data_IF_697543572670
#
_entry.id   IF_697543572670
#
_cell.length_a   1.000
_cell.length_b   1.000
_cell.length_c   1.000
_cell.angle_alpha   90.00
_cell.angle_beta   90.00
_cell.angle_gamma   90.00
#
_symmetry.space_group_name_H-M   'P 1'
#
loop_
_entity.id
_entity.type
_entity.pdbx_description
1 polymer ?
#
# COMPACT_ATOMS: atom_id res chain seq x y z
N UNK A 1 9.95 -10.23 -15.32
CA UNK A 1 10.99 -9.85 -13.69
C UNK A 1 11.49 -10.83 -13.02
N UNK A 2 12.31 -11.33 -12.87
CA UNK A 2 12.81 -12.30 -11.78
C UNK A 2 12.90 -11.49 -10.08
N UNK A 3 12.11 -11.48 -9.69
CA UNK A 3 11.94 -11.09 -8.28
C UNK A 3 13.17 -11.74 -6.99
N UNK A 4 14.20 -10.97 -7.12
CA UNK A 4 15.68 -11.66 -6.34
C UNK A 4 14.91 -10.86 -4.74
N UNK A 5 14.70 -12.18 -4.11
CA UNK A 5 14.59 -11.84 -2.56
C UNK A 5 16.03 -11.79 -1.96
N UNK A 6 16.56 -10.67 -1.27
CA UNK A 6 17.55 -10.91 -0.52
C UNK A 6 17.35 -11.19 1.05
N UNK A 7 17.85 -12.52 1.74
CA UNK A 7 17.84 -12.77 3.07
C UNK A 7 18.69 -11.91 3.78
N UNK A 8 17.93 -11.10 4.43
CA UNK A 8 18.56 -10.11 5.38
C UNK A 8 18.64 -10.66 6.26
N UNK A 9 19.79 -11.03 7.22
CA UNK A 9 20.09 -11.67 8.28
C UNK A 9 19.52 -10.80 9.70
N UNK A 10 18.45 -11.26 10.42
CA UNK A 10 17.56 -10.57 11.61
C UNK A 10 18.16 -9.70 12.00
N UNK A 11 19.26 -10.13 12.39
CA UNK A 11 20.65 -9.54 13.61
C UNK A 11 20.66 -7.77 12.90
N UNK A 12 20.95 -7.98 11.27
CA UNK A 12 21.35 -6.60 10.89
C UNK A 12 19.42 -5.63 10.93
N UNK A 13 19.07 -6.51 10.94
CA UNK A 13 17.19 -6.01 10.84
C UNK A 13 17.23 -5.39 11.83
N UNK A 14 17.39 -6.01 13.37
CA UNK A 14 17.21 -5.12 14.61
C UNK A 14 18.04 -4.62 14.46
N UNK A 15 19.42 -4.32 14.02
CA UNK A 15 20.71 -3.51 14.30
C UNK A 15 20.51 -2.34 13.51
N UNK A 16 19.40 -1.96 12.32
CA UNK A 16 19.13 -0.79 11.89
C UNK A 16 18.75 0.02 12.73
N UNK A 17 19.18 1.77 12.91
CA UNK A 17 18.99 2.46 13.42
C UNK A 17 17.36 2.77 12.87
N UNK A 18 16.91 2.91 14.24
CA UNK A 18 15.60 3.64 14.12
C UNK A 18 15.49 4.56 12.53
N UNK A 19 14.50 4.90 12.52
CA UNK A 19 14.00 5.62 11.17
C UNK A 19 13.64 7.17 12.18
N UNK A 20 14.57 8.41 11.69
CA UNK A 20 14.24 9.10 11.99
C UNK A 20 12.69 9.87 11.79
N UNK A 21 12.16 10.50 12.74
CA UNK A 21 10.79 11.01 12.94
C UNK A 21 10.48 11.79 12.00
N UNK A 22 9.65 11.77 10.35
CA UNK A 22 9.67 12.91 9.45
C UNK A 22 8.08 13.10 9.20
N UNK A 23 7.35 14.25 8.86
CA UNK A 23 6.16 14.19 8.01
C UNK A 23 5.84 13.75 7.33
N UNK A 24 4.62 13.32 6.60
CA UNK A 24 4.96 12.77 5.68
C UNK A 24 4.67 13.56 4.52
N UNK A 25 4.80 13.68 3.51
CA UNK A 25 5.31 14.07 2.23
C UNK A 25 4.13 13.89 0.91
N UNK A 26 3.13 14.99 0.40
CA UNK A 26 2.24 14.78 -0.98
C UNK A 26 2.92 13.99 -1.99
N UNK A 27 2.42 13.01 -2.74
CA UNK A 27 3.29 12.43 -3.71
C UNK A 27 3.11 13.59 -4.64
N UNK A 28 3.74 14.31 -5.42
CA UNK A 28 3.69 15.14 -6.54
C UNK A 28 3.07 14.33 -7.56
N UNK A 29 2.17 15.43 -8.64
CA UNK A 29 1.68 14.56 -9.93
C UNK A 29 2.80 14.08 -10.41
N UNK A 30 3.54 14.58 -10.64
CA UNK A 30 5.16 14.11 -11.49
C UNK A 30 5.32 12.45 -10.58
N UNK A 31 5.38 12.39 -9.69
CA UNK A 31 5.71 11.39 -8.56
C UNK A 31 4.66 9.72 -9.30
N UNK A 32 3.17 10.37 -8.92
CA UNK A 32 2.16 9.50 -9.66
C UNK A 32 1.92 9.12 -11.19
N UNK A 33 2.01 10.37 -11.92
CA UNK A 33 2.60 9.70 -13.26
C UNK A 33 3.23 8.76 -13.71
N UNK A 34 4.42 9.28 -13.17
CA UNK A 34 5.85 8.03 -13.57
C UNK A 34 5.56 6.65 -12.55
N UNK A 35 4.96 6.60 -11.30
CA UNK A 35 4.84 5.00 -11.03
C UNK A 35 3.35 4.18 -11.66
N UNK A 36 2.20 5.18 -12.55
CA UNK A 36 1.30 4.88 -13.35
C UNK A 36 1.73 4.39 -14.54
N UNK A 37 2.93 5.27 -15.32
CA UNK A 37 4.02 4.90 -15.94
C UNK A 37 4.57 3.94 -16.35
N UNK A 38 5.46 3.52 -15.02
CA UNK A 38 5.89 2.77 -14.96
C UNK A 38 5.35 0.88 -14.79
N UNK A 39 3.74 0.99 -14.07
CA UNK A 39 2.99 -0.20 -13.57
C UNK A 39 2.34 -0.76 -15.21
N UNK A 40 2.27 0.45 -16.09
CA UNK A 40 1.72 -0.26 -17.34
C UNK A 40 2.13 -1.37 -18.08
N UNK A 41 3.16 -2.02 -17.67
CA UNK A 41 4.01 -2.84 -18.83
C UNK A 41 3.08 -4.38 -17.67
N UNK A 42 3.56 -4.24 -16.13
CA UNK A 42 3.18 -5.14 -15.40
C UNK A 42 1.81 -5.43 -15.27
N UNK A 43 0.66 -4.54 -15.71
CA UNK A 43 -0.69 -4.72 -15.43
C UNK A 43 -1.08 -5.30 -16.67
N UNK A 44 -0.62 -4.98 -17.55
CA UNK A 44 -0.62 -4.85 -19.02
C UNK A 44 -0.68 -7.19 -19.53
N UNK A 45 0.64 -6.81 -18.90
CA UNK A 45 1.08 -8.42 -18.67
C UNK A 45 0.34 -9.67 -18.14
N UNK A 46 -0.96 -8.73 -16.81
CA UNK A 46 -1.54 -9.84 -16.00
C UNK A 46 -3.19 -9.64 -16.62
N UNK A 47 -3.20 -9.07 -17.59
CA UNK A 47 -4.68 -8.80 -18.19
C UNK A 47 -5.60 -7.61 -16.88
N UNK A 48 -5.20 -6.85 -16.22
CA UNK A 48 -5.55 -6.26 -15.08
C UNK A 48 -7.02 -5.69 -15.70
N UNK A 49 -7.97 -6.12 -14.79
CA UNK A 49 -9.55 -5.34 -14.92
C UNK A 49 -9.97 -5.06 -13.86
N UNK A 50 -10.74 -3.63 -13.93
CA UNK A 50 -11.02 -3.49 -12.38
C UNK A 50 -12.67 -2.80 -12.47
N UNK A 51 -13.59 -3.03 -11.78
CA UNK A 51 -14.65 -2.81 -11.70
C UNK A 51 -15.11 -1.28 -10.12
N UNK A 52 -15.45 -0.20 -10.64
CA UNK A 52 -15.66 0.44 -9.44
C UNK A 52 -17.01 0.52 -8.96
N UNK A 53 -17.36 0.55 -7.85
CA UNK A 53 -18.79 0.11 -7.11
C UNK A 53 -18.76 1.37 -6.12
N UNK A 54 -19.82 2.13 -5.90
CA UNK A 54 -19.89 2.62 -4.85
C UNK A 54 -19.25 4.17 -4.77
N UNK A 55 -18.07 4.42 -5.98
CA UNK A 55 -17.32 5.37 -5.84
C UNK A 55 -18.03 7.15 -6.12
N UNK A 56 -18.82 6.85 -7.04
CA UNK A 56 -19.99 7.83 -6.95
C UNK A 56 -20.12 8.69 -5.99
N UNK A 57 -20.25 8.10 -4.73
CA UNK A 57 -20.59 8.50 -3.60
C UNK A 57 -19.69 9.16 -2.85
N UNK A 58 -18.24 9.11 -3.68
CA UNK A 58 -17.12 9.98 -3.11
C UNK A 58 -16.93 11.38 -4.15
N UNK A 59 -16.76 12.29 -2.96
CA UNK A 59 -16.21 13.38 -3.58
C UNK A 59 -14.55 12.93 -4.41
N UNK A 60 -14.78 13.52 -5.38
CA UNK A 60 -13.00 13.45 -6.18
C UNK A 60 -12.39 14.18 -5.57
N UNK A 61 -12.25 15.19 -4.38
CA UNK A 61 -11.30 15.63 -3.54
C UNK A 61 -10.76 15.49 -2.44
N UNK A 62 -12.30 14.73 -1.86
CA UNK A 62 -12.38 14.14 -0.58
C UNK A 62 -11.40 12.95 -0.38
N UNK A 63 -10.33 13.51 0.89
CA UNK A 63 -9.19 11.76 1.23
C UNK A 63 -10.29 10.46 1.76
N UNK A 64 -10.02 9.82 1.41
CA UNK A 64 -9.99 8.04 2.09
C UNK A 64 -9.62 7.54 2.56
N UNK A 65 -9.38 6.44 3.66
CA UNK A 65 -8.93 5.46 3.96
C UNK A 65 -9.60 4.70 2.74
N UNK A 66 -8.05 3.67 2.09
CA UNK A 66 -8.25 2.87 1.27
C UNK A 66 -7.73 1.34 2.29
N UNK A 67 -8.49 0.47 1.90
CA UNK A 67 -8.01 -1.02 2.86
C UNK A 67 -8.01 -1.86 1.35
N UNK A 68 -6.77 -2.28 1.21
CA UNK A 68 -6.32 -3.63 0.27
C UNK A 68 -5.76 -4.96 0.93
N UNK A 69 -6.48 -6.11 0.70
CA UNK A 69 -5.72 -7.34 0.78
C UNK A 69 -3.95 -7.41 -0.15
N UNK A 70 -3.18 -8.25 0.89
CA UNK A 70 -1.86 -7.49 0.11
C UNK A 70 -1.59 -9.20 -0.34
N UNK A 71 -1.20 -9.23 -1.52
CA UNK A 71 -1.75 -10.31 -2.19
C UNK A 71 0.27 -10.59 -3.20
N UNK A 72 0.73 -9.33 -3.74
CA UNK A 72 1.51 -9.75 -4.59
C UNK A 72 2.52 -8.58 -4.52
N UNK A 73 3.87 -8.02 -5.49
CA UNK A 73 4.25 -6.92 -5.25
C UNK A 73 3.36 -5.67 -6.44
N UNK A 74 2.72 -6.61 -6.80
CA UNK A 74 1.80 -5.03 -8.06
C UNK A 74 0.78 -4.69 -6.89
N UNK A 75 0.41 -5.37 -5.98
CA UNK A 75 -0.64 -4.25 -5.42
C UNK A 75 -0.53 -2.59 -5.09
N UNK A 76 0.21 -2.47 -4.94
CA UNK A 76 1.07 -0.93 -5.23
C UNK A 76 0.61 -0.28 -5.79
N UNK A 77 0.80 -1.05 -7.62
CA UNK A 77 1.17 -0.21 -9.27
C UNK A 77 -1.13 -0.70 -8.99
N UNK A 78 -1.03 -1.64 -8.24
CA UNK A 78 -3.13 -1.75 -8.87
C UNK A 78 -3.38 -0.37 -8.10
N UNK A 79 -3.45 -0.61 -6.65
CA UNK A 79 -3.71 0.49 -6.23
C UNK A 79 -3.81 2.25 -6.75
N UNK A 80 -2.92 2.39 -7.09
CA UNK A 80 -2.03 3.94 -7.52
C UNK A 80 -3.01 3.70 -8.81
N UNK A 81 -3.05 2.94 -9.71
CA UNK A 81 -3.96 3.29 -11.00
C UNK A 81 -5.42 3.15 -11.29
N UNK A 82 -6.06 2.63 -9.83
CA UNK A 82 -7.19 2.40 -9.66
C UNK A 82 -7.56 3.79 -9.50
N UNK A 83 -7.16 4.50 -8.17
CA UNK A 83 -7.21 5.71 -7.60
C UNK A 83 -6.83 6.81 -8.39
N UNK A 84 -5.74 6.76 -9.55
CA UNK A 84 -5.85 8.10 -10.24
C UNK A 84 -6.43 8.54 -10.42
N UNK A 85 -6.40 10.14 -10.21
CA UNK A 85 -5.06 10.45 -10.04
C UNK A 85 -5.34 11.41 -8.85
N UNK A 86 -5.58 10.62 -8.03
CA UNK A 86 -6.38 11.11 -6.40
C UNK A 86 -4.44 10.44 -5.79
N UNK A 87 -4.21 11.73 -4.90
CA UNK A 87 -2.93 11.44 -4.24
C UNK A 87 -3.06 10.66 -2.99
N UNK A 88 -1.64 9.27 -2.98
CA UNK A 88 -1.93 8.00 -1.45
C UNK A 88 -0.46 8.54 -1.37
N UNK A 89 -0.81 8.73 -0.11
CA UNK A 89 -0.24 7.90 1.13
C UNK A 89 -0.24 6.68 1.57
N UNK A 90 1.13 6.05 1.60
CA UNK A 90 1.04 4.58 1.52
C UNK A 90 1.57 3.79 3.23
N UNK A 91 0.93 3.56 4.17
CA UNK A 91 1.55 2.54 5.10
C UNK A 91 2.42 1.80 4.68
N UNK A 92 3.27 2.09 4.88
CA UNK A 92 4.55 0.41 4.41
C UNK A 92 5.56 0.81 6.36
N UNK A 93 6.01 -0.68 6.15
CA UNK A 93 7.32 -1.18 6.97
C UNK A 93 8.43 -0.39 6.78
N UNK A 94 8.90 0.20 8.01
CA UNK A 94 10.04 0.60 8.22
C UNK A 94 11.92 0.39 7.65
N UNK A 95 11.51 -1.07 7.50
CA UNK A 95 12.56 -1.77 6.51
C UNK A 95 12.38 -1.65 5.30
N UNK A 96 11.60 -1.21 4.51
CA UNK A 96 10.84 -0.77 3.19
C UNK A 96 11.88 0.82 2.64
N UNK A 97 12.46 1.31 3.83
CA UNK A 97 13.30 2.65 3.82
C UNK A 97 14.22 2.27 3.38
N UNK A 98 15.09 1.30 3.93
CA UNK A 98 16.49 1.37 4.16
C UNK A 98 17.17 1.42 2.45
N UNK A 99 17.91 2.21 2.85
CA UNK A 99 19.06 2.93 1.52
C UNK A 99 17.91 3.50 0.43
N UNK A 100 16.51 4.00 1.00
CA UNK A 100 15.89 4.25 -0.24
C UNK A 100 14.77 5.63 0.47
N UNK A 101 15.05 6.32 1.46
CA UNK A 101 14.72 6.99 1.98
C UNK A 101 13.76 8.12 1.60
N UNK A 102 14.92 9.29 0.33
CA UNK A 102 14.41 10.45 -0.11
C UNK A 102 12.72 9.57 -0.87
N UNK A 103 13.40 8.72 -1.91
CA UNK A 103 12.59 8.06 -2.79
C UNK A 103 11.13 7.69 -2.21
N UNK A 104 11.38 6.92 -0.64
CA UNK A 104 9.73 5.99 -0.33
C UNK A 104 8.85 7.69 0.09
N UNK A 105 9.48 8.75 0.85
CA UNK A 105 8.99 9.86 0.99
C UNK A 105 8.88 10.44 -0.08
N UNK A 106 8.90 11.00 -1.02
CA UNK A 106 8.53 11.43 -2.64
C UNK A 106 7.27 10.61 -3.09
N UNK A 107 7.57 9.28 -2.91
CA UNK A 107 5.98 8.82 -3.48
C UNK A 107 4.96 8.29 -2.52
N UNK A 108 5.65 9.04 -1.39
CA UNK A 108 4.35 9.00 -0.06
C UNK A 108 4.27 8.29 1.03
N UNK A 109 5.10 7.58 1.08
CA UNK A 109 5.17 6.30 1.78
C UNK A 109 5.57 7.09 3.61
N UNK A 110 5.04 6.33 4.32
CA UNK A 110 4.56 6.60 6.09
C UNK A 110 5.12 5.14 6.36
N UNK A 111 6.22 5.56 7.32
CA UNK A 111 6.73 4.26 7.67
C UNK A 111 6.08 3.65 8.83
N UNK A 112 6.05 3.34 9.23
CA UNK A 112 5.55 2.19 10.64
C UNK A 112 6.22 0.72 10.98
N UNK A 113 6.66 0.70 12.23
CA UNK A 113 7.12 -0.58 12.93
C UNK A 113 5.96 -1.59 12.95
N UNK A 114 6.52 -2.86 12.72
CA UNK A 114 5.59 -3.74 12.36
C UNK A 114 4.88 -4.21 14.34
N UNK A 115 3.73 -5.32 14.34
CA UNK A 115 3.20 -5.31 15.81
C UNK A 115 3.53 -4.10 16.82
N UNK A 116 3.54 -2.99 16.57
CA UNK A 116 3.21 -1.95 17.35
C UNK A 116 1.81 -1.12 17.25
N UNK A 117 1.35 -1.21 18.48
CA UNK A 117 -0.01 0.15 18.27
C UNK A 117 1.20 1.54 17.86
N UNK A 118 1.36 2.12 16.93
CA UNK A 118 2.10 3.35 16.64
C UNK A 118 0.94 4.92 16.75
N UNK A 119 0.83 5.57 17.63
CA UNK A 119 0.13 6.90 17.97
C UNK A 119 0.64 7.92 16.85
N UNK A 120 2.30 7.52 16.54
CA UNK A 120 2.84 8.43 15.41
C UNK A 120 2.26 8.14 14.62
N UNK A 121 1.74 7.15 14.28
CA UNK A 121 1.11 6.36 12.47
C UNK A 121 0.05 7.11 12.83
N UNK A 122 -0.90 6.97 13.27
CA UNK A 122 -2.34 7.96 13.62
C UNK A 122 -1.96 9.44 13.64
N UNK A 123 -1.29 9.76 13.99
CA UNK A 123 -1.00 11.37 13.42
C UNK A 123 -0.47 11.81 12.51
N UNK A 124 0.45 11.25 11.91
CA UNK A 124 1.37 10.87 10.19
C UNK A 124 -0.03 11.51 9.36
N UNK A 125 -1.03 10.12 9.69
CA UNK A 125 -2.11 9.57 8.48
C UNK A 125 -3.12 10.75 8.99
N UNK A 126 -3.17 11.39 10.18
CA UNK A 126 -4.57 12.56 10.37
C UNK A 126 -3.67 14.00 9.61
N UNK A 127 -2.47 14.24 9.98
CA UNK A 127 -1.42 15.07 8.83
C UNK A 127 -1.74 14.74 7.52
N UNK A 128 -1.47 13.91 6.82
CA UNK A 128 -1.94 13.46 5.41
C UNK A 128 -3.29 13.86 5.42
N UNK A 129 -4.04 13.68 5.70
CA UNK A 129 -5.50 13.55 5.64
C UNK A 129 -6.19 15.19 5.83
N UNK A 130 -5.89 15.64 6.84
CA UNK A 130 -6.04 17.03 6.85
C UNK A 130 -5.34 18.04 6.55
N UNK A 131 -4.49 17.86 6.59
CA UNK A 131 -2.85 19.18 5.79
C UNK A 131 -2.87 18.87 4.31
N UNK A 132 -2.79 17.31 3.72
CA UNK A 132 -1.82 17.09 2.52
C UNK A 132 -2.92 16.78 1.71
N UNK A 133 -4.21 16.83 2.10
CA UNK A 133 -5.42 16.31 1.52
C UNK A 133 -5.01 15.08 0.60
N UNK A 134 -4.57 14.21 0.80
CA UNK A 134 -4.18 12.99 0.38
C UNK A 134 -5.10 11.78 0.77
N UNK A 135 -4.93 10.63 0.52
CA UNK A 135 -6.10 9.62 0.76
C UNK A 135 -4.55 8.75 1.51
N UNK A 136 -5.18 7.73 2.10
CA UNK A 136 -4.05 7.04 2.88
C UNK A 136 -4.54 5.51 2.19
N UNK A 137 -3.53 4.84 1.68
CA UNK A 137 -3.55 3.32 1.42
C UNK A 137 -2.73 2.47 2.69
N UNK A 138 -3.39 1.58 3.06
CA UNK A 138 -3.26 0.38 4.03
C UNK A 138 -3.45 -0.61 4.02
N UNK A 139 -2.56 -1.69 4.37
CA UNK A 139 -2.70 -3.38 3.76
C UNK A 139 -3.26 -4.00 5.59
N UNK A 140 -3.96 -3.95 5.84
CA UNK A 140 -4.71 -4.67 7.10
C UNK A 140 -4.05 -5.95 7.51
N UNK A 141 -3.66 -6.58 6.57
CA UNK A 141 -2.97 -8.03 7.27
C UNK A 141 -1.74 -7.73 7.48
N UNK A 142 -0.78 -6.27 7.41
CA UNK A 142 0.31 -6.29 7.90
C UNK A 142 1.36 -7.31 6.98
N UNK A 143 1.07 -8.06 5.99
CA UNK A 143 2.37 -9.21 5.69
C UNK A 143 1.55 -9.19 4.36
N UNK A 144 2.37 -10.35 3.56
CA UNK A 144 1.99 -10.84 2.22
C UNK A 144 1.16 -11.87 2.59
N UNK A 145 -0.11 -12.47 1.80
CA UNK A 145 -0.81 -13.63 1.85
C UNK A 145 0.33 -15.07 1.55
N UNK A 146 0.29 -15.74 2.50
CA UNK A 146 1.08 -16.68 1.84
C UNK A 146 0.88 -17.89 1.55
N UNK A 147 -0.59 -17.89 1.41
CA UNK A 147 -1.15 -19.38 0.67
C UNK A 147 -2.37 -18.71 -0.11
N UNK A 148 -2.54 -17.38 0.23
CA UNK A 148 -3.80 -16.63 -1.11
C UNK A 148 -5.25 -16.20 -0.34
N UNK A 149 -4.89 -16.87 1.31
CA UNK A 149 -6.28 -16.74 1.91
C UNK A 149 -6.76 -15.12 2.40
N UNK A 150 -7.00 -14.51 2.86
CA UNK A 150 -7.05 -13.84 3.66
C UNK A 150 -6.90 -13.91 5.35
N UNK A 151 -5.83 -13.15 5.97
CA UNK A 151 -5.42 -13.27 7.64
C UNK A 151 -6.82 -12.44 8.30
N UNK A 152 -7.35 -12.69 9.62
CA UNK A 152 -7.75 -12.20 10.17
C UNK A 152 -7.70 -10.73 10.42
N UNK A 153 -8.34 -9.65 10.60
CA UNK A 153 -7.94 -8.14 10.51
C UNK A 153 -7.75 -8.08 11.44
N UNK A 154 -6.82 -7.20 12.65
CA UNK A 154 -6.71 -7.02 13.61
C UNK A 154 -7.56 -6.03 14.38
N UNK A 155 -7.98 -6.05 15.60
CA UNK A 155 -8.91 -5.17 16.37
C UNK A 155 -8.78 -4.03 16.51
N UNK A 156 -7.24 -3.62 16.26
CA UNK A 156 -6.96 -2.28 16.05
C UNK A 156 -7.15 -1.20 14.93
N UNK A 157 -7.11 -2.02 13.82
CA UNK A 157 -8.09 -1.61 12.65
C UNK A 157 -9.63 -0.51 12.74
N UNK A 158 -10.80 -1.00 13.78
CA UNK A 158 -11.51 -0.83 14.21
C UNK A 158 -11.28 1.21 14.78
N UNK A 159 -9.97 0.71 15.60
CA UNK A 159 -9.83 2.01 16.57
C UNK A 159 -9.28 2.90 15.35
N UNK A 160 -8.69 2.45 14.52
CA UNK A 160 -7.73 3.53 13.34
C UNK A 160 -8.84 3.97 12.74
N UNK A 161 -9.76 3.15 12.43
CA UNK A 161 -11.18 3.48 11.30
C UNK A 161 -11.80 4.90 11.73
N UNK A 162 -11.97 4.36 13.10
CA UNK A 162 -12.92 5.38 14.21
C UNK A 162 -12.34 6.95 14.54
N UNK A 163 -10.97 6.61 14.61
CA UNK A 163 -9.94 7.72 14.82
C UNK A 163 -9.81 8.74 14.12
N UNK A 164 -9.67 8.16 12.55
CA UNK A 164 -9.74 8.92 11.31
C UNK A 164 -10.90 9.27 11.08
N UNK A 165 -11.84 8.96 11.23
CA UNK A 165 -13.28 9.46 10.74
C UNK A 165 -13.67 10.00 9.36
N UNK A 166 -12.93 9.14 8.35
CA UNK A 166 -13.07 9.51 6.77
C UNK A 166 -13.51 8.22 6.38
N UNK A 167 -14.24 8.80 4.75
CA UNK A 167 -14.55 7.33 4.55
C UNK A 167 -13.80 5.95 3.76
N UNK A 168 -13.99 4.91 4.07
CA UNK A 168 -13.41 3.93 4.06
C UNK A 168 -13.78 3.32 2.30
N UNK A 169 -12.97 3.03 1.37
CA UNK A 169 -12.87 2.47 0.56
C UNK A 169 -11.58 1.19 0.22
N UNK A 170 -12.72 -0.13 -0.14
CA UNK A 170 -11.86 -1.54 -0.33
C UNK A 170 -11.29 -1.82 -1.43
N UNK A 171 -10.37 -2.48 -1.26
CA UNK A 171 -9.68 -2.46 -2.52
C UNK A 171 -9.37 -4.08 -2.37
N UNK A 172 -10.03 -4.79 -3.51
CA UNK A 172 -10.14 -6.15 -3.22
C UNK A 172 -10.00 -7.03 -4.57
N UNK A 173 -8.48 -7.99 -4.68
CA UNK A 173 -7.73 -8.26 -5.61
C UNK A 173 -8.12 -9.68 -5.58
N UNK A 174 -8.24 -10.32 -6.77
CA UNK A 174 -8.65 -11.62 -7.34
C UNK A 174 -7.57 -11.93 -8.14
N UNK A 175 -7.17 -13.41 -8.27
CA UNK A 175 -5.64 -14.23 -8.81
C UNK A 175 -4.46 -13.36 -8.61
N UNK A 176 -4.40 -11.85 -8.07
CA UNK A 176 -2.88 -11.65 -7.59
C UNK A 176 -2.01 -12.24 -7.33
N UNK A 177 -2.36 -13.13 -5.87
CA UNK A 177 -1.49 -14.36 -5.34
C UNK A 177 -0.99 -15.31 -6.10
N UNK A 178 -1.87 -15.66 -6.85
CA UNK A 178 -1.75 -17.13 -8.05
C UNK A 178 -0.89 -16.61 -9.28
N UNK A 179 -0.63 -15.25 -9.92
CA UNK A 179 -0.12 -14.64 -11.11
C UNK A 179 1.26 -14.20 -10.21
N UNK A 180 1.92 -14.07 -9.01
CA UNK A 180 2.72 -13.21 -8.68
C UNK A 180 3.25 -13.23 -7.57
N UNK A 181 2.75 -15.03 -6.34
CA UNK A 181 3.18 -15.23 -5.02
C UNK A 181 4.72 -14.43 -5.04
N UNK A 182 4.76 -14.15 -3.79
CA UNK A 182 5.83 -13.77 -3.21
C UNK A 182 6.73 -14.60 -2.34
N UNK A 183 6.22 -16.06 -1.75
CA UNK A 183 7.16 -16.74 -0.98
C UNK A 183 6.83 -18.33 -2.27
N UNK A 184 6.66 -18.34 -3.65
CA UNK A 184 6.47 -19.32 -4.18
C UNK A 184 6.76 -19.24 -5.78
N UNK A 185 7.80 -19.87 -6.52
CA UNK A 185 7.63 -19.91 -8.26
C UNK A 185 6.38 -20.10 -9.13
N UNK A 186 5.11 -20.28 -8.26
CA UNK A 186 4.51 -21.11 -9.13
C UNK A 186 3.73 -19.63 -9.61
N UNK A 187 3.59 -19.86 -10.79
CA UNK A 187 2.12 -18.43 -11.14
C UNK A 187 1.03 -19.43 -12.12
N UNK A 188 -0.13 -19.29 -11.66
CA UNK A 188 -0.87 -20.52 -12.39
C UNK A 188 -1.95 -19.26 -12.73
N UNK A 189 -1.88 -18.22 -12.58
CA UNK A 189 -2.90 -17.43 -13.28
C UNK A 189 -2.41 -16.61 -13.99
N UNK A 190 -2.73 -16.02 -15.42
CA UNK A 190 -2.37 -14.84 -16.26
C UNK A 190 -3.35 -13.62 -16.20
N UNK A 191 -4.41 -13.72 -15.04
CA UNK A 191 -5.10 -12.27 -14.96
C UNK A 191 -5.86 -11.89 -13.53
N UNK A 192 -5.70 -10.58 -13.34
CA UNK A 192 -5.74 -10.55 -12.09
C UNK A 192 -7.00 -9.24 -12.18
N UNK A 193 -8.06 -9.41 -11.39
CA UNK A 193 -9.45 -8.79 -11.17
C UNK A 193 -9.97 -8.07 -9.80
N UNK A 194 -10.13 -6.73 -9.98
CA UNK A 194 -10.04 -6.13 -8.62
C UNK A 194 -11.82 -5.45 -8.43
N UNK A 195 -12.31 -5.34 -7.82
CA UNK A 195 -13.76 -5.07 -7.28
C UNK A 195 -13.58 -4.41 -5.81
#
# INVERSE_FOLDING_TARGET
MKTVTKKLNFDKVVSLPKQKDFKPLKPSLFWRCLIRIISIPGLLSCRFTYKKIGMEKLNKKEPCLILMNHSCFLDLQIAESVMFPRPLNIVCTSDGFVGKNLLMRLIGCIPTNKFVTDFALIRKMQYAITKLKSSILMFPEASYSFDGTATPLPSSLFKCIKLLNIPVIMIRTYGAFSRNPLYNNLQIRKSIKVS
#
